data_IF_782429785107
#
_entry.id   IF_782429785107
#
_cell.length_a   1.000
_cell.length_b   1.000
_cell.length_c   1.000
_cell.angle_alpha   90.00
_cell.angle_beta   90.00
_cell.angle_gamma   90.00
#
_symmetry.space_group_name_H-M   'P 1'
#
loop_
_entity.id
_entity.type
_entity.pdbx_description
1 polymer ?
#
# COMPACT_ATOMS: atom_id res chain seq x y z
N UNK A 1 7.10 9.19 -18.04
CA UNK A 1 8.21 9.23 -17.65
C UNK A 1 8.68 9.62 -16.19
N UNK A 2 9.19 8.63 -16.03
CA UNK A 2 9.28 8.95 -14.27
C UNK A 2 10.62 9.55 -14.30
N UNK A 3 10.87 10.09 -15.21
CA UNK A 3 12.46 11.16 -14.86
C UNK A 3 12.31 12.63 -13.81
N UNK A 4 11.08 12.88 -13.97
CA UNK A 4 10.73 13.84 -13.23
C UNK A 4 10.93 14.32 -12.10
N UNK A 5 11.04 13.20 -11.04
CA UNK A 5 11.40 13.01 -9.75
C UNK A 5 12.78 13.19 -9.59
N UNK A 6 13.73 12.39 -10.17
CA UNK A 6 15.09 12.87 -10.08
C UNK A 6 15.55 14.26 -9.94
N UNK A 7 14.91 15.09 -10.87
CA UNK A 7 14.80 16.46 -11.17
C UNK A 7 14.75 17.67 -9.60
N UNK A 8 14.56 16.57 -8.52
CA UNK A 8 14.13 17.39 -7.20
C UNK A 8 16.00 17.41 -6.24
N UNK A 9 16.61 17.99 -6.77
CA UNK A 9 18.26 17.38 -6.05
C UNK A 9 17.91 17.89 -4.24
N UNK A 10 18.01 17.08 -3.51
CA UNK A 10 18.45 17.24 -2.42
C UNK A 10 17.50 16.67 -1.36
N UNK A 11 15.76 16.75 -2.19
CA UNK A 11 14.85 16.14 -2.01
C UNK A 11 14.63 14.89 -2.26
N UNK A 12 14.12 14.40 -0.87
CA UNK A 12 13.90 12.47 -1.00
C UNK A 12 12.52 12.84 -1.33
N UNK A 13 11.65 13.78 -1.24
CA UNK A 13 10.24 13.35 -1.53
C UNK A 13 9.57 12.77 -2.39
N UNK A 14 8.76 11.92 -2.31
CA UNK A 14 8.52 11.21 -3.37
C UNK A 14 6.64 11.47 -3.44
N UNK A 15 6.36 11.72 -4.69
CA UNK A 15 5.27 12.35 -5.11
C UNK A 15 4.40 11.21 -5.70
N UNK A 16 3.40 10.78 -5.52
CA UNK A 16 2.82 9.71 -6.68
C UNK A 16 2.45 10.39 -8.21
N UNK A 17 2.84 9.55 -8.59
CA UNK A 17 2.43 9.80 -10.31
C UNK A 17 1.36 9.50 -10.86
N UNK A 18 1.25 10.08 -12.04
CA UNK A 18 -0.30 9.59 -12.53
C UNK A 18 -0.58 7.96 -12.88
N UNK A 19 0.67 7.44 -12.96
CA UNK A 19 1.11 5.89 -12.99
C UNK A 19 0.60 5.14 -11.42
N UNK A 20 1.58 6.04 -10.28
CA UNK A 20 1.06 5.00 -9.48
C UNK A 20 -0.75 5.46 -8.72
N UNK A 21 -1.29 6.90 -9.54
CA UNK A 21 -2.68 6.40 -9.08
C UNK A 21 -3.41 5.82 -9.69
N UNK A 22 -3.37 5.60 -10.86
CA UNK A 22 -3.87 4.56 -11.54
C UNK A 22 -3.81 3.29 -11.07
N UNK A 23 -2.53 3.27 -11.07
CA UNK A 23 -2.18 1.82 -9.80
C UNK A 23 -3.33 1.24 -8.98
N UNK A 24 -3.01 2.71 -8.15
CA UNK A 24 -4.03 2.18 -6.36
C UNK A 24 -5.48 2.89 -6.91
N UNK A 25 -6.08 3.13 -8.01
CA UNK A 25 -7.47 3.02 -8.26
C UNK A 25 -7.67 1.41 -8.42
N UNK A 26 -6.88 0.61 -9.71
CA UNK A 26 -7.18 -0.46 -9.79
C UNK A 26 -7.45 -1.32 -8.38
N UNK A 27 -6.21 -1.49 -7.61
CA UNK A 27 -6.21 -2.37 -6.34
C UNK A 27 -7.49 -1.45 -5.44
N UNK A 28 -8.34 -0.12 -5.80
CA UNK A 28 -9.53 0.19 -4.83
C UNK A 28 -10.63 -0.64 -5.17
N UNK A 29 -10.57 -1.28 -7.08
CA UNK A 29 -11.54 -1.25 -7.61
C UNK A 29 -11.54 -2.82 -7.18
N UNK A 30 -10.68 -3.61 -6.87
CA UNK A 30 -10.87 -4.75 -6.49
C UNK A 30 -10.85 -5.20 -5.74
N UNK A 31 -11.09 -4.17 -4.88
CA UNK A 31 -11.98 -4.28 -3.04
C UNK A 31 -10.24 -4.48 -1.99
N UNK A 32 -8.98 -3.16 -2.44
CA UNK A 32 -8.43 -2.98 -1.12
C UNK A 32 -8.69 -1.44 -0.98
N UNK A 33 -8.76 -1.54 0.27
CA UNK A 33 -9.11 -0.09 1.05
C UNK A 33 -8.11 1.09 0.54
N UNK A 34 -8.86 2.35 0.15
CA UNK A 34 -7.99 3.31 -0.20
C UNK A 34 -7.05 3.46 0.67
N UNK A 35 -7.03 3.38 1.25
CA UNK A 35 -5.87 3.86 2.50
C UNK A 35 -4.64 3.42 2.26
N UNK A 36 -5.07 1.68 2.29
CA UNK A 36 -3.99 0.74 1.96
C UNK A 36 -3.66 0.96 0.65
N UNK A 37 -4.41 0.84 -0.15
CA UNK A 37 -3.78 1.02 -1.43
C UNK A 37 -3.09 1.95 -2.08
N UNK A 38 -2.93 2.92 -0.78
CA UNK A 38 -1.92 3.93 -1.45
C UNK A 38 -0.96 4.06 -0.68
N UNK A 39 -0.83 4.01 0.54
CA UNK A 39 0.37 3.09 1.03
C UNK A 39 1.41 2.24 0.50
N UNK A 40 0.47 1.51 -0.11
CA UNK A 40 1.13 -0.11 -0.59
C UNK A 40 1.59 0.44 -2.04
N UNK A 41 1.30 1.43 -2.38
CA UNK A 41 1.55 1.57 -3.66
C UNK A 41 2.74 2.70 -3.71
N UNK A 42 2.55 3.80 -2.82
CA UNK A 42 3.72 4.38 -2.20
C UNK A 42 4.94 3.45 -1.75
N UNK A 43 5.26 2.68 -1.14
CA UNK A 43 5.83 1.79 -0.51
C UNK A 43 7.03 1.06 -1.49
N UNK A 44 5.56 0.45 -2.65
CA UNK A 44 6.46 0.10 -3.50
C UNK A 44 7.52 0.58 -4.74
N UNK A 45 7.36 1.72 -4.14
CA UNK A 45 8.35 2.63 -5.27
C UNK A 45 9.45 3.71 -4.49
N UNK A 46 9.35 3.41 -3.42
CA UNK A 46 10.24 3.73 -2.32
C UNK A 46 11.37 2.57 -1.28
N UNK A 47 12.58 2.97 -0.93
CA UNK A 47 13.06 2.07 -0.11
C UNK A 47 12.27 1.71 1.12
N UNK A 48 12.31 3.10 1.48
CA UNK A 48 12.12 3.05 3.27
C UNK A 48 11.30 4.64 3.25
N UNK A 49 10.71 4.63 4.25
CA UNK A 49 9.79 5.98 4.71
C UNK A 49 9.48 5.92 6.21
N UNK A 50 9.38 7.27 6.62
CA UNK A 50 8.76 7.48 7.64
C UNK A 50 7.38 7.50 7.69
N UNK A 51 6.30 7.96 8.68
CA UNK A 51 5.20 8.23 8.47
C UNK A 51 5.29 9.92 7.99
N UNK A 52 5.33 10.37 8.09
CA UNK A 52 5.45 11.82 7.67
C UNK A 52 5.80 11.83 6.57
N UNK A 53 6.81 10.93 5.73
CA UNK A 53 7.25 10.73 4.07
C UNK A 53 5.78 10.23 3.88
N UNK A 54 4.98 8.85 4.24
CA UNK A 54 3.99 8.49 3.68
C UNK A 54 2.87 9.62 3.96
N UNK A 55 2.66 10.09 4.53
CA UNK A 55 1.63 11.43 4.49
C UNK A 55 1.52 12.32 3.25
N UNK A 56 2.68 12.95 3.15
CA UNK A 56 3.03 13.59 2.02
C UNK A 56 2.52 13.05 0.88
N UNK A 57 3.91 12.07 0.52
CA UNK A 57 3.78 11.46 -0.62
C UNK A 57 2.67 10.42 -1.15
N UNK A 58 1.77 9.63 0.07
CA UNK A 58 0.64 9.73 -0.50
C UNK A 58 -1.05 10.62 -0.03
N UNK A 59 -0.30 11.65 0.28
CA UNK A 59 -1.55 12.43 0.42
C UNK A 59 -2.61 11.96 1.32
N UNK A 60 -1.74 11.51 2.76
CA UNK A 60 -2.83 10.91 3.81
C UNK A 60 -2.99 11.53 4.86
N UNK A 61 -4.07 11.45 5.64
CA UNK A 61 -3.67 12.02 7.01
C UNK A 61 -3.16 10.89 8.26
N UNK A 62 -2.68 11.72 9.44
CA UNK A 62 -1.58 10.43 10.31
C UNK A 62 -2.70 9.79 10.60
N UNK A 63 -3.97 9.87 10.99
CA UNK A 63 -4.75 8.43 11.15
C UNK A 63 -5.19 7.92 10.34
N UNK A 64 -4.98 8.08 9.24
CA UNK A 64 -5.33 7.10 7.64
C UNK A 64 -4.10 6.52 7.86
N UNK A 65 -3.13 6.98 7.77
CA UNK A 65 -1.26 6.27 7.64
C UNK A 65 -1.50 4.98 8.77
N UNK A 66 -1.73 5.32 9.78
CA UNK A 66 -1.90 4.54 11.07
C UNK A 66 -2.61 3.53 11.23
N UNK A 67 -3.81 3.08 10.40
CA UNK A 67 -4.83 2.47 10.39
C UNK A 67 -3.91 1.25 9.55
N UNK A 68 -3.57 2.47 7.97
CA UNK A 68 -3.35 1.62 6.95
C UNK A 68 -1.86 0.78 7.21
N UNK A 69 -1.11 1.33 8.06
CA UNK A 69 0.34 0.73 8.59
C UNK A 69 -0.44 -1.00 9.48
N UNK A 70 -0.95 -0.50 10.59
CA UNK A 70 -1.65 -1.44 11.02
C UNK A 70 -1.98 -3.16 10.36
N UNK A 71 -2.99 -2.31 9.19
CA UNK A 71 -3.90 -3.42 8.36
C UNK A 71 -2.32 -4.16 7.97
N UNK A 72 -1.68 -3.40 6.82
CA UNK A 72 -0.23 -3.85 6.31
C UNK A 72 0.57 -4.63 7.70
N UNK A 73 0.70 -4.51 8.46
CA UNK A 73 1.52 -5.16 9.47
C UNK A 73 0.70 -6.49 9.65
N UNK A 74 -0.32 -6.45 9.91
CA UNK A 74 -1.37 -7.98 10.13
C UNK A 74 -0.95 -8.85 9.09
N UNK A 75 -1.27 -7.93 8.11
CA UNK A 75 -0.60 -9.12 6.31
C UNK A 75 0.75 -9.33 6.77
N UNK A 76 1.72 -8.95 7.28
CA UNK A 76 3.41 -9.50 7.09
C UNK A 76 3.64 -8.66 6.36
N UNK A 77 3.30 -7.38 5.29
CA UNK A 77 3.79 -7.04 4.25
C UNK A 77 4.52 -6.17 4.30
N UNK A 78 4.72 -5.56 5.81
CA UNK A 78 5.97 -4.34 5.97
C UNK A 78 6.56 -4.59 7.31
N UNK A 79 7.97 -4.11 7.56
CA UNK A 79 8.23 -3.98 8.66
C UNK A 79 8.82 -2.65 8.92
N UNK A 80 9.44 -2.61 9.69
CA UNK A 80 9.78 -1.01 10.56
C UNK A 80 11.05 -1.47 11.33
N UNK A 81 12.09 -0.03 11.04
CA UNK A 81 12.95 -0.25 12.29
C UNK A 81 12.88 1.39 12.78
N UNK A 82 13.75 1.22 14.17
CA UNK A 82 13.72 2.29 14.87
C UNK A 82 15.18 2.84 14.55
N UNK A 83 14.98 4.44 14.07
CA UNK A 83 16.29 5.00 13.94
C UNK A 83 16.57 6.05 15.27
N UNK A 84 17.70 5.72 15.71
CA UNK A 84 17.96 6.55 16.91
C UNK A 84 19.02 7.35 16.88
N UNK A 85 19.75 7.81 15.55
CA UNK A 85 20.47 8.94 14.90
C UNK A 85 19.70 9.89 14.59
N UNK A 86 18.78 10.37 14.81
CA UNK A 86 17.86 11.40 13.83
C UNK A 86 18.86 12.76 14.48
N UNK A 87 18.98 13.81 14.16
CA UNK A 87 19.94 14.52 14.15
C UNK A 87 19.09 15.36 15.70
N UNK A 88 17.57 15.44 15.49
CA UNK A 88 16.73 16.06 16.67
C UNK A 88 16.78 15.16 17.86
N UNK A 89 17.41 14.17 17.96
CA UNK A 89 17.74 13.52 19.00
C UNK A 89 16.13 12.46 19.49
N UNK A 90 15.42 12.52 18.06
CA UNK A 90 14.15 12.03 18.42
C UNK A 90 14.12 10.51 18.01
N UNK A 91 13.80 9.16 18.14
CA UNK A 91 14.05 8.18 17.86
C UNK A 91 12.53 8.06 16.17
N UNK A 92 13.04 7.94 15.40
CA UNK A 92 11.58 7.93 14.53
C UNK A 92 11.55 6.30 13.54
N UNK A 93 10.55 6.25 13.24
CA UNK A 93 10.45 4.23 12.93
C UNK A 93 10.44 4.82 11.54
N UNK A 94 11.03 3.89 10.84
CA UNK A 94 11.35 4.08 9.46
C UNK A 94 10.69 2.90 8.76
N UNK A 95 9.33 2.82 7.63
CA UNK A 95 8.82 1.47 6.74
C UNK A 95 8.94 1.13 5.66
N UNK A 96 9.57 0.06 5.45
CA UNK A 96 9.76 -0.74 4.13
C UNK A 96 8.85 -1.80 3.78
N UNK A 97 8.27 -2.17 3.08
CA UNK A 97 7.90 -3.85 2.72
C UNK A 97 8.74 -5.19 3.14
N UNK A 98 8.52 -5.94 3.18
CA UNK A 98 9.22 -6.84 3.82
C UNK A 98 9.03 -8.07 2.83
N UNK A 99 7.95 -8.11 1.88
CA UNK A 99 8.16 -8.88 0.72
C UNK A 99 8.89 -7.89 -0.37
N UNK A 100 8.93 -8.33 -1.54
CA UNK A 100 8.73 -7.51 -2.72
C UNK A 100 7.52 -7.71 -3.66
N UNK A 101 7.21 -6.23 -3.83
CA UNK A 101 6.01 -6.09 -4.21
C UNK A 101 4.90 -6.67 -5.10
N UNK A 102 6.01 -7.00 -6.03
CA UNK A 102 5.51 -8.35 -6.91
C UNK A 102 4.37 -9.50 -6.30
N UNK A 103 5.43 -10.14 -5.67
CA UNK A 103 4.98 -11.47 -4.57
C UNK A 103 3.86 -11.08 -3.72
N UNK A 104 3.98 -9.81 -3.07
CA UNK A 104 2.29 -8.88 -2.41
C UNK A 104 1.41 -9.30 -3.50
N UNK A 105 1.71 -8.48 -4.31
CA UNK A 105 0.95 -8.48 -5.78
C UNK A 105 -0.03 -10.25 -6.05
N UNK A 106 0.95 -10.53 -6.16
CA UNK A 106 0.91 -11.93 -6.14
C UNK A 106 -0.76 -12.60 -5.56
N UNK A 107 0.04 -12.38 -3.97
CA UNK A 107 -1.08 -12.98 -2.86
C UNK A 107 -2.47 -12.35 -2.65
N UNK A 108 -2.14 -10.80 -3.20
CA UNK A 108 -3.51 -9.67 -3.32
C UNK A 108 -4.48 -10.88 -4.93
N UNK A 109 -3.56 -10.96 -5.95
CA UNK A 109 -4.97 -11.63 -6.89
C UNK A 109 -5.20 -13.16 -6.86
N UNK A 110 -4.81 -13.86 -5.98
CA UNK A 110 -4.89 -14.95 -5.35
C UNK A 110 -5.76 -15.26 -4.66
N UNK A 111 -5.96 -14.01 -3.46
CA UNK A 111 -7.08 -13.57 -2.54
C UNK A 111 -8.41 -13.33 -3.46
N UNK A 112 -8.05 -12.69 -4.29
CA UNK A 112 -9.41 -12.38 -4.88
C UNK A 112 -9.89 -13.04 -6.10
N UNK A 113 -9.06 -13.76 -6.34
CA UNK A 113 -9.32 -15.06 -7.14
C UNK A 113 -10.09 -15.94 -6.42
N UNK A 114 -9.91 -16.47 -5.30
CA UNK A 114 -10.91 -16.88 -4.63
C UNK A 114 -11.66 -16.36 -3.91
N UNK A 115 -11.76 -15.59 -3.71
CA UNK A 115 -13.17 -14.80 -3.49
C UNK A 115 -14.59 -14.56 -4.76
N UNK A 116 -13.65 -14.55 -5.54
CA UNK A 116 -14.50 -14.61 -6.69
C UNK A 116 -15.55 -15.84 -6.80
N UNK A 117 -14.42 -16.92 -7.02
CA UNK A 117 -14.69 -18.24 -7.08
C UNK A 117 -16.14 -18.55 -5.85
N UNK A 118 -15.47 -18.45 -4.91
CA UNK A 118 -16.89 -18.40 -3.74
C UNK A 118 -17.89 -17.52 -4.09
N UNK A 119 -18.15 -16.61 -4.49
CA UNK A 119 -19.18 -15.77 -4.83
C UNK A 119 -20.04 -16.26 -6.04
N UNK A 120 -19.01 -16.86 -6.78
CA UNK A 120 -19.83 -17.65 -7.92
C UNK A 120 -20.59 -18.92 -7.18
N UNK A 121 -20.25 -19.44 -6.49
CA UNK A 121 -20.31 -20.58 -5.96
C UNK A 121 -21.65 -20.29 -5.64
N UNK A 122 -21.83 -19.41 -4.56
CA UNK A 122 -22.88 -18.88 -4.01
C UNK A 122 -24.27 -18.20 -4.56
N UNK A 123 -23.48 -18.13 -5.64
CA UNK A 123 -24.42 -17.30 -6.54
C UNK A 123 -25.47 -18.56 -7.71
N UNK A 124 -24.83 -19.52 -7.97
CA UNK A 124 -25.33 -20.71 -8.48
C UNK A 124 -26.16 -20.68 -7.21
N UNK A 125 -26.14 -20.91 -5.86
CA UNK A 125 -26.80 -22.15 -4.98
C UNK A 125 -27.71 -21.24 -4.37
N UNK A 126 -27.93 -19.59 -5.23
CA UNK A 126 -28.87 -19.52 -5.30
C UNK A 126 -30.24 -19.47 -6.07
N UNK A 127 -29.99 -19.95 -7.45
CA UNK A 127 -30.27 -20.49 -8.60
C UNK A 127 -31.14 -21.77 -7.73
N UNK A 128 -30.39 -22.63 -7.26
CA UNK A 128 -31.26 -23.64 -7.04
C UNK A 128 -32.08 -23.05 -6.20
N UNK A 129 -32.71 -22.42 -5.73
CA UNK A 129 -33.65 -22.20 -4.70
C UNK A 129 -34.91 -21.57 -5.31
N UNK A 130 -35.01 -21.09 -6.37
CA UNK A 130 -35.70 -20.31 -7.68
C UNK A 130 -36.13 -21.69 -8.35
N UNK A 131 -35.62 -22.60 -8.64
CA UNK A 131 -35.81 -23.46 -9.67
C UNK A 131 -36.84 -25.07 -8.40
#
# INVERSE_FOLDING_TARGET
>A
MCGLRERMPGRKVHYFTDKEEEFSTILISIGIPRIVAKVLVFLANTSEASSRDIERGADLRQPEVSLAMHHLQERGWISSRLDKTDAIGRPQNYFRLSLPFAEIITQIQAEKETEIRRKMALTQKIRSYVE
#
